data_IF_577563453589
#
_entry.id   IF_577563453589
#
_cell.length_a   1.000
_cell.length_b   1.000
_cell.length_c   1.000
_cell.angle_alpha   90.00
_cell.angle_beta   90.00
_cell.angle_gamma   90.00
#
_symmetry.space_group_name_H-M   'P 1'
#
loop_
_entity.id
_entity.type
_entity.pdbx_description
1 polymer ?
#
# COMPACT_ATOMS: atom_id res chain seq x y z
N UNK A 1 22.95 -10.00 3.82
CA UNK A 1 22.17 -8.91 4.22
C UNK A 1 21.60 -8.91 2.26
N UNK A 2 20.69 -9.03 2.02
CA UNK A 2 19.94 -9.10 0.79
C UNK A 2 20.60 -8.08 -0.24
N UNK A 3 20.74 -8.67 -1.42
CA UNK A 3 21.25 -7.50 -2.68
C UNK A 3 19.94 -7.72 -2.81
N UNK A 4 18.51 -6.46 -2.52
CA UNK A 4 18.15 -6.06 -3.46
C UNK A 4 18.50 -5.65 -4.77
N UNK A 5 18.39 -5.77 -6.05
CA UNK A 5 19.06 -4.75 -6.94
C UNK A 5 17.93 -3.99 -7.41
N UNK A 6 18.58 -2.91 -6.79
CA UNK A 6 17.85 -1.81 -6.38
C UNK A 6 16.78 -0.92 -7.61
N UNK A 7 17.11 -1.42 -8.98
CA UNK A 7 16.93 -1.02 -10.46
C UNK A 7 16.47 -2.35 -11.19
N UNK A 8 16.24 -4.05 -11.01
CA UNK A 8 16.00 -4.97 -11.85
C UNK A 8 14.41 -4.74 -12.64
N UNK A 9 13.56 -4.24 -11.68
CA UNK A 9 11.99 -4.11 -12.47
C UNK A 9 11.41 -2.98 -12.18
N UNK A 10 10.63 -2.58 -13.38
CA UNK A 10 9.82 -1.25 -13.69
C UNK A 10 9.04 -0.87 -12.58
N UNK A 11 8.54 -0.11 -13.00
CA UNK A 11 7.48 0.53 -11.21
C UNK A 11 6.00 -0.20 -12.38
N UNK A 12 5.33 -0.74 -11.02
CA UNK A 12 4.31 -1.53 -11.46
C UNK A 12 3.00 -1.00 -10.25
N UNK A 13 2.39 0.28 -10.43
CA UNK A 13 1.67 0.52 -9.57
C UNK A 13 0.69 0.33 -9.44
N UNK A 14 -0.04 0.01 -10.43
CA UNK A 14 -1.74 -1.09 -10.85
C UNK A 14 -1.05 -2.13 -9.89
N UNK A 15 -0.86 -2.80 -9.76
CA UNK A 15 -0.28 -4.35 -9.25
C UNK A 15 -0.24 -3.61 -7.82
N UNK A 16 0.12 -3.23 -7.25
CA UNK A 16 0.13 -2.82 -5.87
C UNK A 16 -1.45 -2.27 -5.39
N UNK A 17 -1.93 -1.24 -6.27
CA UNK A 17 -3.51 -1.03 -5.81
C UNK A 17 -3.86 -2.17 -6.02
N UNK A 18 -3.97 -3.39 -7.24
CA UNK A 18 -4.84 -4.46 -7.20
C UNK A 18 -4.45 -5.60 -6.23
N UNK A 19 -3.27 -5.56 -5.92
CA UNK A 19 -2.91 -6.48 -4.45
C UNK A 19 -3.96 -5.68 -2.85
N UNK A 20 -3.50 -4.47 -2.83
CA UNK A 20 -4.47 -3.84 -1.26
C UNK A 20 -6.13 -3.59 -1.82
N UNK A 21 -6.38 -3.48 -2.89
CA UNK A 21 -7.93 -3.90 -3.08
C UNK A 21 -8.66 -5.59 -3.32
N UNK A 22 -7.65 -6.12 -3.36
CA UNK A 22 -8.18 -7.96 -3.61
C UNK A 22 -8.19 -7.93 -1.80
N UNK A 23 -6.91 -7.78 -0.97
CA UNK A 23 -6.83 -7.82 0.58
C UNK A 23 -8.13 -7.12 0.97
N UNK A 24 -8.46 -5.80 0.58
CA UNK A 24 -9.77 -5.45 1.35
C UNK A 24 -10.77 -6.24 1.13
N UNK A 25 -11.36 -6.40 -0.36
CA UNK A 25 -12.64 -6.94 -0.73
C UNK A 25 -12.75 -8.07 -0.19
N UNK A 26 -11.43 -8.94 -0.22
CA UNK A 26 -11.63 -10.74 0.46
C UNK A 26 -11.51 -10.90 1.74
N UNK A 27 -11.00 -9.84 2.81
CA UNK A 27 -10.55 -9.85 4.00
C UNK A 27 -11.35 -8.33 4.61
N UNK A 28 -11.68 -7.31 4.27
CA UNK A 28 -11.71 -6.43 5.82
C UNK A 28 -12.98 -6.78 5.73
N UNK A 29 -14.04 -7.66 5.83
CA UNK A 29 -15.80 -7.54 6.31
C UNK A 29 -15.12 -9.12 7.33
N UNK A 30 -14.02 -9.91 7.41
CA UNK A 30 -13.98 -10.66 7.66
C UNK A 30 -13.57 -10.68 9.70
N UNK A 31 -14.63 -11.23 10.20
CA UNK A 31 -14.59 -10.99 11.70
C UNK A 31 -13.18 -11.54 12.71
N UNK A 32 -12.55 -12.30 11.58
CA UNK A 32 -11.04 -12.67 12.46
C UNK A 32 -10.52 -11.87 11.90
N UNK A 33 -10.28 -10.90 10.83
CA UNK A 33 -9.25 -10.03 9.94
C UNK A 33 -9.38 -8.89 10.96
N UNK A 34 -8.58 -8.51 11.67
CA UNK A 34 -8.13 -7.13 12.28
C UNK A 34 -7.53 -6.17 11.93
N UNK A 35 -7.48 -6.35 10.51
CA UNK A 35 -6.59 -5.13 9.65
C UNK A 35 -4.87 -5.79 10.00
N UNK A 36 -4.17 -4.76 9.42
CA UNK A 36 -2.92 -4.98 9.80
C UNK A 36 -1.78 -3.69 9.28
N UNK A 37 -0.28 -3.74 9.44
CA UNK A 37 0.26 -2.43 9.30
C UNK A 37 0.87 -2.64 8.36
N UNK A 38 0.81 -1.15 7.83
CA UNK A 38 1.47 -0.81 6.62
C UNK A 38 2.69 -0.87 6.31
N UNK A 39 3.88 -1.53 5.32
CA UNK A 39 5.17 -1.61 4.94
C UNK A 39 5.64 -1.19 3.99
N UNK A 40 6.15 -0.29 3.76
CA UNK A 40 6.95 0.60 4.69
C UNK A 40 5.92 2.32 4.93
N UNK A 41 6.05 3.04 6.28
CA UNK A 41 5.91 4.58 6.02
C UNK A 41 7.16 5.27 6.77
N UNK A 42 7.82 5.83 5.85
CA UNK A 42 8.44 7.36 5.67
C UNK A 42 8.35 8.14 6.67
N UNK A 43 8.94 9.06 7.33
CA UNK A 43 8.83 9.89 7.96
C UNK A 43 8.99 11.17 7.18
N UNK A 44 9.91 11.26 6.48
CA UNK A 44 9.81 12.18 5.53
C UNK A 44 9.35 11.99 3.86
N UNK A 45 8.11 11.92 4.32
CA UNK A 45 7.03 11.66 3.13
C UNK A 45 6.90 11.80 1.90
N UNK A 46 7.52 13.53 2.01
CA UNK A 46 7.49 14.04 0.33
C UNK A 46 8.31 13.73 -0.45
N UNK A 47 9.68 12.83 0.14
CA UNK A 47 10.68 11.89 -0.50
C UNK A 47 10.64 10.89 -1.14
N UNK A 48 9.31 9.81 -0.47
CA UNK A 48 9.33 8.51 -0.84
C UNK A 48 7.96 7.94 -1.40
N UNK A 49 8.28 7.01 -2.08
CA UNK A 49 7.20 6.76 -3.13
C UNK A 49 6.52 7.46 -3.96
N UNK A 50 5.87 8.09 -4.80
CA UNK A 50 5.39 8.28 -5.93
C UNK A 50 5.57 7.56 -7.09
N UNK A 51 5.32 8.61 -8.16
CA UNK A 51 4.96 7.10 -9.50
C UNK A 51 6.31 6.20 -10.14
N UNK A 52 7.57 7.08 -9.61
CA UNK A 52 8.62 6.20 -9.96
C UNK A 52 9.36 5.11 -9.04
N UNK A 53 9.03 5.24 -8.14
CA UNK A 53 9.05 4.59 -6.72
C UNK A 53 8.82 3.07 -7.15
N UNK A 54 9.65 2.18 -7.24
CA UNK A 54 9.54 0.57 -7.13
C UNK A 54 8.77 -0.02 -5.85
N UNK A 55 9.32 0.51 -4.83
CA UNK A 55 9.16 0.01 -3.49
C UNK A 55 7.88 -0.31 -2.99
N UNK A 56 7.88 -0.82 -2.04
CA UNK A 56 6.69 -1.35 -1.06
C UNK A 56 5.76 -0.36 -0.49
N UNK A 57 6.57 0.97 -0.20
CA UNK A 57 5.89 1.70 0.33
C UNK A 57 4.55 2.58 -0.40
N UNK A 58 3.20 2.51 0.12
CA UNK A 58 1.88 3.00 -0.52
C UNK A 58 2.02 4.77 -0.51
N UNK A 59 3.05 5.86 0.14
CA UNK A 59 3.24 7.05 0.11
C UNK A 59 3.04 7.10 -1.49
N UNK A 60 2.12 8.71 -1.99
CA UNK A 60 2.32 9.34 -2.78
C UNK A 60 2.22 8.22 -3.94
N UNK A 61 1.12 7.01 -3.82
CA UNK A 61 0.97 6.41 -5.03
C UNK A 61 -0.65 6.24 -4.80
N UNK A 62 -1.36 5.92 -6.01
CA UNK A 62 -2.61 5.56 -6.44
C UNK A 62 -2.85 4.86 -5.03
N UNK A 63 -2.29 4.02 -4.87
CA UNK A 63 -2.50 2.84 -3.37
C UNK A 63 -3.02 3.45 -2.13
N UNK A 64 -3.01 4.60 -1.88
CA UNK A 64 -2.74 5.35 -0.73
C UNK A 64 -4.16 5.66 -1.04
N UNK A 65 -4.90 6.18 -1.43
CA UNK A 65 -6.38 6.32 -1.89
C UNK A 65 -7.29 5.65 -1.69
N UNK A 66 -6.88 4.33 -1.78
CA UNK A 66 -7.65 3.16 -1.92
C UNK A 66 -7.23 2.86 -0.19
N UNK A 67 -6.34 2.98 0.13
CA UNK A 67 -6.31 2.51 2.02
C UNK A 67 -6.81 3.70 2.62
N UNK A 68 -6.67 4.62 2.36
CA UNK A 68 -7.52 5.90 2.84
C UNK A 68 -9.33 5.46 2.56
N UNK A 69 -10.08 5.42 1.60
CA UNK A 69 -11.17 5.04 1.66
C UNK A 69 -11.62 3.87 2.34
N UNK A 70 -11.15 2.56 2.78
CA UNK A 70 -11.57 1.39 3.66
C UNK A 70 -11.25 1.94 4.87
N UNK A 71 -9.77 2.72 5.37
CA UNK A 71 -9.79 3.10 6.97
C UNK A 71 -11.03 4.64 7.40
N UNK A 72 -11.31 5.31 6.41
CA UNK A 72 -12.25 6.24 6.59
C UNK A 72 -13.56 5.55 6.53
N UNK A 73 -14.31 4.48 5.82
CA UNK A 73 -15.40 3.67 6.13
C UNK A 73 -15.14 2.74 7.38
N UNK A 74 -14.34 2.30 7.82
CA UNK A 74 -14.66 2.08 8.85
C UNK A 74 -14.46 2.56 10.34
N UNK A 75 -14.31 3.89 10.01
CA UNK A 75 -14.72 4.60 11.15
C UNK A 75 -16.19 5.22 11.38
N UNK A 76 -16.85 5.14 10.78
CA UNK A 76 -18.40 5.91 10.68
C UNK A 76 -18.77 4.83 11.32
N UNK A 77 -18.70 3.58 11.73
CA UNK A 77 -19.38 2.48 12.50
C UNK A 77 -19.26 2.39 13.20
#
# INVERSE_FOLDING_TARGET
PWFVDYFAEGVNLEAQSNAYTALYVELWSENWFAGGFIWKWFVDGERHGGQDSNRFTPQNKPVEEIITSYYKAANLN
#
